data_IF_010760340203
#
_entry.id   IF_010760340203
#
_cell.length_a   1.000
_cell.length_b   1.000
_cell.length_c   1.000
_cell.angle_alpha   90.00
_cell.angle_beta   90.00
_cell.angle_gamma   90.00
#
_symmetry.space_group_name_H-M   'P 1'
#
loop_
_entity.id
_entity.type
_entity.pdbx_description
1 polymer ?
#
# COMPACT_ATOMS: atom_id res chain seq x y z
N UNK A 1 4.70 -35.86 -1.02
CA UNK A 1 5.09 -34.46 -0.66
C UNK A 1 5.96 -34.02 -1.29
N UNK A 2 5.73 -32.71 -2.43
CA UNK A 2 6.90 -32.16 -2.78
C UNK A 2 7.48 -31.25 -1.78
N UNK A 3 8.97 -30.77 -1.64
CA UNK A 3 9.80 -29.93 -1.53
C UNK A 3 9.28 -28.63 -1.57
N UNK A 4 9.25 -27.64 -1.32
CA UNK A 4 9.29 -26.16 -1.62
C UNK A 4 10.38 -25.67 -2.20
N UNK A 5 10.19 -25.01 -3.80
CA UNK A 5 11.20 -24.63 -3.82
C UNK A 5 11.33 -22.86 -4.55
N UNK A 6 11.76 -22.17 -4.23
CA UNK A 6 11.39 -20.50 -4.52
C UNK A 6 11.65 -20.37 -5.83
N UNK A 7 10.81 -19.58 -6.21
CA UNK A 7 10.69 -19.65 -7.80
C UNK A 7 11.49 -18.64 -8.41
N UNK A 8 11.90 -18.53 -9.38
CA UNK A 8 13.19 -17.82 -9.48
C UNK A 8 12.54 -16.82 -10.68
N UNK A 9 11.14 -16.81 -10.98
CA UNK A 9 10.22 -15.74 -11.72
C UNK A 9 9.07 -15.54 -11.19
N UNK A 10 8.42 -14.63 -11.66
CA UNK A 10 7.21 -14.31 -10.83
C UNK A 10 6.54 -14.37 -9.45
N UNK A 11 8.15 -13.32 -8.79
CA UNK A 11 7.86 -13.02 -7.73
C UNK A 11 8.32 -11.56 -7.22
N UNK A 12 8.23 -10.92 -6.37
CA UNK A 12 8.33 -9.54 -5.44
C UNK A 12 9.63 -10.01 -4.28
N UNK A 13 9.98 -9.02 -4.10
CA UNK A 13 10.41 -9.19 -2.20
C UNK A 13 9.75 -8.28 -2.12
N UNK A 14 9.78 -8.78 -0.10
CA UNK A 14 9.00 -7.75 0.86
C UNK A 14 10.22 -7.79 1.79
N UNK A 15 9.83 -6.40 2.19
CA UNK A 15 11.24 -6.19 3.47
C UNK A 15 10.82 -7.01 4.56
N UNK A 16 11.92 -7.79 5.27
CA UNK A 16 11.49 -8.50 6.41
C UNK A 16 10.69 -7.83 7.52
N UNK A 17 10.92 -6.73 7.68
CA UNK A 17 11.08 -5.54 8.20
C UNK A 17 9.43 -5.53 8.90
N UNK A 18 8.71 -6.26 7.76
CA UNK A 18 7.22 -5.52 7.68
C UNK A 18 6.55 -6.10 8.57
N UNK A 19 6.95 -7.88 9.32
CA UNK A 19 5.78 -8.47 10.20
C UNK A 19 6.68 -7.69 11.41
N UNK A 20 7.51 -6.79 11.34
CA UNK A 20 7.52 -5.91 13.14
C UNK A 20 5.99 -4.95 13.42
N UNK A 21 5.63 -4.57 12.26
CA UNK A 21 4.98 -3.16 12.04
C UNK A 21 3.45 -4.33 12.82
N UNK A 22 2.82 -3.49 13.43
CA UNK A 22 1.07 -3.83 13.83
C UNK A 22 0.32 -3.45 12.67
N UNK A 23 0.12 -4.32 12.19
CA UNK A 23 -0.87 -4.48 10.91
C UNK A 23 -1.90 -5.30 11.01
N UNK A 24 -2.93 -5.72 10.69
CA UNK A 24 -4.06 -6.34 10.66
C UNK A 24 -3.76 -7.54 8.87
N UNK A 25 -4.35 -8.44 9.08
CA UNK A 25 -4.28 -9.09 7.35
C UNK A 25 -4.83 -8.85 6.41
N UNK A 26 -5.54 -7.73 6.33
CA UNK A 26 -6.22 -6.90 5.08
C UNK A 26 -5.00 -5.99 5.14
N UNK A 27 -4.56 -5.40 5.72
CA UNK A 27 -3.65 -3.98 5.56
C UNK A 27 -2.43 -4.71 5.27
N UNK A 28 -2.10 -5.83 5.51
CA UNK A 28 -0.76 -6.01 5.47
C UNK A 28 -1.11 -6.63 4.00
N UNK A 29 -1.87 -7.42 3.49
CA UNK A 29 -2.27 -7.81 1.89
C UNK A 29 -2.36 -6.49 1.39
N UNK A 30 -2.65 -5.62 1.40
CA UNK A 30 -2.80 -4.08 0.79
C UNK A 30 -1.38 -4.08 0.59
N UNK A 31 -0.54 -3.72 1.89
CA UNK A 31 0.66 -3.15 1.99
C UNK A 31 1.82 -4.46 0.61
N UNK A 32 1.52 -5.23 1.24
CA UNK A 32 2.44 -6.44 0.17
C UNK A 32 1.75 -6.27 -1.88
N UNK A 33 0.30 -5.88 -1.96
CA UNK A 33 0.37 -6.14 -3.42
C UNK A 33 0.82 -4.56 -3.73
N UNK A 34 0.91 -3.62 -3.01
CA UNK A 34 1.16 -2.21 -3.63
C UNK A 34 2.99 -2.49 -3.90
N UNK A 35 3.50 -3.62 -2.99
CA UNK A 35 4.86 -3.30 -3.36
C UNK A 35 4.97 -4.45 -4.48
N UNK A 36 4.09 -5.37 -4.45
CA UNK A 36 4.27 -6.09 -6.04
C UNK A 36 3.87 -5.36 -6.52
N UNK A 37 2.92 -4.35 -7.38
CA UNK A 37 2.33 -3.53 -7.83
C UNK A 37 3.89 -2.24 -8.70
N UNK A 38 4.19 -2.32 -7.58
CA UNK A 38 5.41 -0.71 -7.64
C UNK A 38 6.59 -1.44 -8.17
N UNK A 39 7.13 -2.57 -8.08
CA UNK A 39 8.72 -2.97 -8.66
C UNK A 39 9.39 -2.40 -8.60
N UNK A 40 10.65 -2.03 -8.87
CA UNK A 40 11.56 -1.35 -8.66
C UNK A 40 11.19 0.30 -8.59
N UNK A 41 10.28 0.48 -9.01
CA UNK A 41 9.97 2.10 -9.51
C UNK A 41 9.49 2.59 -8.11
N UNK A 42 8.77 1.52 -7.02
CA UNK A 42 8.50 2.35 -5.60
C UNK A 42 6.97 3.07 -5.50
N UNK A 43 6.48 2.69 -6.29
CA UNK A 43 5.23 3.16 -6.64
C UNK A 43 4.35 2.99 -7.80
N UNK A 44 2.65 3.39 -7.37
CA UNK A 44 1.86 2.36 -8.54
C UNK A 44 0.85 3.10 -8.50
N UNK A 45 0.14 2.75 -9.22
CA UNK A 45 -1.36 3.24 -9.46
C UNK A 45 -2.85 2.56 -10.26
N UNK A 46 -2.84 1.77 -9.33
CA UNK A 46 -3.70 0.41 -9.76
C UNK A 46 -5.04 1.56 -9.05
N UNK A 47 -6.27 1.05 -9.92
CA UNK A 47 -7.99 1.40 -9.75
C UNK A 47 -8.27 0.76 -8.12
N UNK A 48 -9.01 1.61 -7.91
CA UNK A 48 -9.73 0.37 -6.40
C UNK A 48 -10.34 -0.57 -6.83
N UNK A 49 -11.14 -0.76 -8.03
CA UNK A 49 -11.71 -1.92 -8.99
C UNK A 49 -10.27 -2.84 -9.05
N UNK A 50 -9.47 -2.74 -9.69
CA UNK A 50 -8.41 -4.03 -9.91
C UNK A 50 -8.06 -3.98 -8.53
N UNK A 51 -7.49 -3.55 -7.94
CA UNK A 51 -7.11 -3.89 -6.08
C UNK A 51 -7.81 -4.64 -5.80
N UNK A 52 -9.38 -4.54 -5.91
CA UNK A 52 -10.73 -5.50 -5.36
C UNK A 52 -9.90 -6.79 -5.90
N UNK A 53 -10.15 -6.76 -7.30
CA UNK A 53 -10.21 -7.90 -8.09
C UNK A 53 -8.78 -8.72 -7.94
N UNK A 54 -7.90 -8.17 -7.25
CA UNK A 54 -6.51 -8.65 -7.30
C UNK A 54 -6.72 -9.16 -6.49
N UNK A 55 -6.89 -8.68 -4.98
CA UNK A 55 -6.77 -9.27 -3.91
C UNK A 55 -7.88 -9.64 -3.20
N UNK A 56 -9.16 -9.50 -3.72
CA UNK A 56 -10.37 -9.78 -2.88
C UNK A 56 -10.72 -8.88 -1.58
N UNK A 57 -10.14 -7.87 -1.91
CA UNK A 57 -10.52 -6.74 -0.43
C UNK A 57 -11.62 -6.23 -1.10
N UNK A 58 -12.99 -5.45 0.13
CA UNK A 58 -14.02 -5.24 -0.36
C UNK A 58 -13.79 -4.04 -0.09
N UNK A 59 -14.45 -2.69 -0.55
CA UNK A 59 -14.42 -1.53 -0.89
C UNK A 59 -14.14 -0.75 0.43
N UNK A 60 -14.71 -0.95 1.32
CA UNK A 60 -15.29 -0.35 2.53
C UNK A 60 -13.74 -0.63 3.31
N UNK A 61 -13.02 -2.08 3.75
CA UNK A 61 -12.08 -2.36 4.02
C UNK A 61 -10.96 -1.67 3.13
N UNK A 62 -11.07 -1.83 1.74
CA UNK A 62 -10.05 -1.14 1.41
C UNK A 62 -9.63 -0.04 1.80
N UNK A 63 -10.77 0.84 1.46
CA UNK A 63 -10.88 2.47 2.14
C UNK A 63 -10.05 2.46 3.65
N UNK A 64 -10.52 2.06 4.42
CA UNK A 64 -9.63 1.87 5.81
C UNK A 64 -8.01 1.16 5.63
N UNK A 65 -8.20 0.45 5.31
CA UNK A 65 -6.72 -0.07 5.34
C UNK A 65 -5.76 0.79 4.02
N UNK A 66 -6.50 1.51 3.12
CA UNK A 66 -5.24 2.95 2.83
C UNK A 66 -5.30 3.88 3.91
N UNK A 67 -6.34 4.29 4.82
CA UNK A 67 -6.15 5.23 5.44
C UNK A 67 -4.92 5.10 6.60
N UNK A 68 -5.03 3.61 7.24
CA UNK A 68 -3.80 3.17 8.01
C UNK A 68 -2.47 2.94 7.54
N UNK A 69 -2.51 2.22 5.98
CA UNK A 69 -0.79 2.22 5.73
C UNK A 69 -0.27 4.01 5.61
N UNK A 70 -1.07 4.93 5.41
CA UNK A 70 -0.85 6.05 4.82
C UNK A 70 -0.41 6.97 6.54
N UNK A 71 -1.03 6.65 7.20
CA UNK A 71 -1.28 7.12 9.02
C UNK A 71 0.55 6.83 9.36
N UNK A 72 0.48 5.43 9.06
CA UNK A 72 1.13 4.64 9.90
C UNK A 72 2.57 4.57 8.69
N UNK A 73 2.65 5.57 7.85
CA UNK A 73 3.57 6.02 7.08
C UNK A 73 4.35 5.14 5.92
N UNK A 74 3.70 4.14 5.60
CA UNK A 74 4.25 3.30 5.11
C UNK A 74 4.24 3.74 3.41
N UNK A 75 2.66 3.75 3.24
CA UNK A 75 3.20 4.79 1.54
C UNK A 75 2.46 6.32 1.97
N UNK A 76 2.64 7.13 1.09
CA UNK A 76 1.85 8.10 0.92
C UNK A 76 1.20 8.20 -0.53
N UNK A 77 -0.23 8.93 -0.44
CA UNK A 77 -0.95 8.76 -1.62
C UNK A 77 -1.22 10.28 -2.24
N UNK A 78 -1.20 10.53 -3.47
CA UNK A 78 -1.23 11.42 -4.65
C UNK A 78 -2.70 11.47 -5.00
N UNK A 79 -2.96 12.21 -5.85
CA UNK A 79 -3.64 11.84 -7.12
C UNK A 79 -3.05 12.04 -8.52
N UNK A 80 -3.45 10.86 -9.09
CA UNK A 80 -3.00 10.51 -10.28
C UNK A 80 -3.94 11.14 -11.56
N UNK A 81 -3.87 11.54 -12.62
CA UNK A 81 -4.93 12.06 -13.36
C UNK A 81 -4.61 11.41 -15.23
N UNK A 82 -5.11 11.11 -15.37
CA UNK A 82 -4.62 10.10 -16.87
C UNK A 82 -4.92 11.64 -18.10
N UNK A 83 -4.74 11.20 -19.72
CA UNK A 83 -5.02 12.30 -20.58
C UNK A 83 -6.59 12.20 -20.44
N UNK A 84 -7.41 11.79 -20.08
CA UNK A 84 -8.90 11.90 -20.47
C UNK A 84 -9.81 12.42 -18.95
N UNK A 85 -8.55 12.76 -18.15
CA UNK A 85 -8.97 13.99 -16.98
C UNK A 85 -9.48 12.13 -15.75
N UNK A 86 -9.85 11.38 -15.90
CA UNK A 86 -9.79 10.42 -14.69
C UNK A 86 -8.71 10.33 -13.82
N UNK A 87 -9.40 10.59 -12.77
CA UNK A 87 -8.13 10.47 -11.56
C UNK A 87 -8.32 9.03 -10.87
N UNK A 88 -7.08 8.57 -10.45
CA UNK A 88 -7.14 7.59 -9.34
C UNK A 88 -5.78 8.14 -8.28
N UNK A 89 -5.43 7.07 -7.22
CA UNK A 89 -5.10 6.66 -6.70
C UNK A 89 -3.35 6.54 -7.06
N UNK A 90 -2.38 7.48 -6.76
CA UNK A 90 -0.86 6.64 -6.92
C UNK A 90 -0.43 6.90 -5.43
N UNK A 91 0.25 5.25 -5.95
CA UNK A 91 0.68 5.52 -3.82
C UNK A 91 2.28 5.19 -4.63
N UNK A 92 2.80 5.62 -3.15
CA UNK A 92 4.00 5.81 -2.88
C UNK A 92 4.50 5.22 -2.19
N UNK A 93 5.56 3.99 -2.26
CA UNK A 93 6.23 3.23 -0.89
C UNK A 93 7.01 4.56 -0.31
N UNK A 94 6.90 4.31 1.39
CA UNK A 94 8.15 4.73 2.43
C UNK A 94 9.14 3.95 2.63
N UNK A 95 10.25 4.41 3.29
CA UNK A 95 10.93 3.82 4.10
C UNK A 95 10.58 3.27 5.22
N UNK A 96 11.11 2.09 5.13
CA UNK A 96 10.41 1.39 7.00
C UNK A 96 11.81 1.57 7.87
N UNK A 97 12.32 2.96 7.59
CA UNK A 97 13.28 3.48 8.56
C UNK A 97 12.73 4.11 9.60
N UNK A 98 11.42 4.95 8.91
CA UNK A 98 10.62 5.29 9.93
C UNK A 98 10.11 4.89 11.63
N UNK A 99 10.66 5.15 13.03
CA UNK A 99 10.24 4.31 13.59
C UNK A 99 8.97 4.52 14.06
N UNK A 100 8.45 5.85 13.46
CA UNK A 100 6.67 6.20 13.67
C UNK A 100 5.79 4.63 13.26
N UNK A 101 6.72 4.18 12.25
CA UNK A 101 5.87 3.02 11.72
C UNK A 101 5.55 1.88 12.72
N UNK A 102 6.14 1.53 14.01
CA UNK A 102 5.83 0.48 14.45
C UNK A 102 5.37 1.03 15.86
N UNK A 103 4.82 1.80 16.11
CA UNK A 103 4.09 2.18 16.85
C UNK A 103 2.72 1.65 16.71
N UNK A 104 1.45 1.54 17.58
CA UNK A 104 0.51 1.35 17.68
C UNK A 104 -0.21 3.07 17.96
N UNK A 105 -1.28 2.42 16.56
CA UNK A 105 -2.30 3.73 16.09
C UNK A 105 -3.46 3.82 16.92
N UNK A 106 -3.95 4.71 17.24
CA UNK A 106 -5.36 5.37 18.04
C UNK A 106 -5.80 5.73 17.50
N UNK A 107 -7.28 5.81 17.08
CA UNK A 107 -8.84 6.33 17.10
C UNK A 107 -8.48 7.56 15.77
N UNK A 108 -7.23 7.82 16.08
CA UNK A 108 -6.77 9.49 15.04
C UNK A 108 -6.98 9.07 13.63
N UNK A 109 -6.37 7.70 13.66
CA UNK A 109 -7.20 7.29 11.35
C UNK A 109 -8.02 8.40 10.85
N UNK A 110 -9.38 8.28 11.65
CA UNK A 110 -10.38 8.73 10.67
C UNK A 110 -10.32 10.11 10.71
N UNK A 111 -9.55 10.93 11.46
CA UNK A 111 -9.34 12.18 11.44
C UNK A 111 -7.92 12.87 9.97
N UNK A 112 -7.29 12.13 9.55
CA UNK A 112 -6.65 12.12 8.44
C UNK A 112 -7.07 12.10 7.25
N UNK A 113 -6.63 12.99 6.48
CA UNK A 113 -7.21 13.14 4.87
C UNK A 113 -6.87 12.17 4.23
N UNK A 114 -7.61 11.37 3.53
CA UNK A 114 -7.77 10.22 2.86
C UNK A 114 -6.34 10.64 1.81
N UNK A 115 -6.04 11.79 0.94
CA UNK A 115 -4.98 12.04 -0.24
C UNK A 115 -4.15 13.37 0.09
N UNK A 116 -3.29 13.50 -0.09
CA UNK A 116 -2.33 14.55 -0.46
C UNK A 116 -2.29 15.46 -1.55
N UNK A 117 -2.73 16.86 -1.42
CA UNK A 117 -3.17 17.58 -2.68
C UNK A 117 -2.16 17.68 -3.12
N UNK A 118 -0.52 17.13 -2.94
CA UNK A 118 0.30 17.78 -3.79
C UNK A 118 1.18 16.63 -5.08
N UNK A 119 1.48 17.19 -6.14
CA UNK A 119 2.55 16.25 -6.75
C UNK A 119 3.21 15.67 -5.92
N UNK A 120 3.36 14.43 -6.58
CA UNK A 120 4.40 13.45 -6.07
C UNK A 120 5.68 13.72 -6.27
N UNK A 121 6.72 13.08 -5.42
CA UNK A 121 7.99 13.49 -5.75
C UNK A 121 8.57 13.26 -6.99
N UNK A 122 9.64 13.73 -7.41
CA UNK A 122 10.35 13.31 -8.56
C UNK A 122 11.00 12.23 -8.68
#
# INVERSE_FOLDING_TARGET
MRKYQPPTREFFRLPNKIFQVPLDATQFKLYAYLVCCSGSKGYCWPTHETIMRDTGIKKSSLQKAIKVLKQRKLIAVYKHRNAYGHSNNEYHLLSLDNPEIYRDLDSEVDELPLFIDADPPA
#
